data_IF_780828174143
#
_entry.id   IF_780828174143
#
_cell.length_a   1.000
_cell.length_b   1.000
_cell.length_c   1.000
_cell.angle_alpha   90.00
_cell.angle_beta   90.00
_cell.angle_gamma   90.00
#
_symmetry.space_group_name_H-M   'P 1'
#
loop_
_entity.id
_entity.type
_entity.pdbx_description
1 polymer ?
#
# COMPACT_ATOMS: atom_id res chain seq x y z
N UNK A 1 -32.04 12.87 -16.07
CA UNK A 1 -31.68 11.23 -15.20
C UNK A 1 -30.68 11.13 -16.40
N UNK A 2 -29.30 10.80 -16.03
CA UNK A 2 -28.32 10.95 -16.96
C UNK A 2 -27.87 9.32 -16.69
N UNK A 3 -27.88 8.96 -17.94
CA UNK A 3 -27.34 7.77 -18.34
C UNK A 3 -25.96 8.19 -18.12
N UNK A 4 -25.61 6.95 -17.10
CA UNK A 4 -23.70 6.75 -16.77
C UNK A 4 -23.28 6.35 -18.71
N UNK A 5 -22.83 7.77 -18.93
CA UNK A 5 -21.83 7.67 -19.90
C UNK A 5 -20.50 6.44 -20.15
N UNK A 6 -20.60 5.84 -21.13
CA UNK A 6 -19.52 4.98 -21.40
C UNK A 6 -18.05 5.40 -21.27
N UNK A 7 -18.21 5.90 -19.77
CA UNK A 7 -16.46 5.65 -19.62
C UNK A 7 -16.11 4.22 -18.98
N UNK A 8 -16.18 3.52 -20.35
CA UNK A 8 -15.98 2.29 -20.24
C UNK A 8 -14.77 1.53 -20.14
N UNK A 9 -14.55 0.58 -19.19
CA UNK A 9 -12.91 -0.08 -18.83
C UNK A 9 -11.98 0.35 -19.28
N UNK A 10 -11.31 0.87 -18.97
CA UNK A 10 -10.40 1.81 -20.28
C UNK A 10 -9.57 0.87 -21.21
N UNK A 11 -9.69 -0.03 -21.51
CA UNK A 11 -9.30 -0.87 -22.27
C UNK A 11 -10.33 -1.65 -23.14
N UNK A 12 -10.47 -1.54 -24.69
CA UNK A 12 -11.39 -1.98 -25.35
C UNK A 12 -11.17 -3.63 -25.03
N UNK A 13 -10.08 -4.17 -25.18
CA UNK A 13 -9.98 -5.57 -25.17
C UNK A 13 -10.96 -6.00 -23.75
N UNK A 14 -10.78 -5.60 -22.63
CA UNK A 14 -11.34 -5.60 -21.24
C UNK A 14 -12.79 -5.24 -21.82
N UNK A 15 -13.56 -4.99 -22.07
CA UNK A 15 -14.97 -4.32 -22.73
C UNK A 15 -15.41 -5.93 -23.69
N UNK A 16 -14.64 -6.00 -24.28
CA UNK A 16 -14.97 -7.18 -24.98
C UNK A 16 -14.72 -8.76 -24.55
N UNK A 17 -13.85 -8.68 -24.26
CA UNK A 17 -13.55 -9.85 -22.84
C UNK A 17 -15.01 -10.42 -21.94
N UNK A 18 -15.08 -9.10 -20.91
CA UNK A 18 -16.97 -8.95 -20.41
C UNK A 18 -17.82 -9.16 -21.24
N UNK A 19 -18.26 -9.09 -22.75
CA UNK A 19 -19.33 -8.39 -23.23
C UNK A 19 -19.46 -10.00 -23.54
N UNK A 20 -18.34 -10.59 -23.87
CA UNK A 20 -18.41 -12.23 -24.49
C UNK A 20 -18.73 -13.03 -23.74
N UNK A 21 -18.14 -12.80 -22.09
CA UNK A 21 -18.44 -13.78 -21.23
C UNK A 21 -20.30 -13.70 -21.11
N UNK A 22 -20.90 -12.57 -21.18
CA UNK A 22 -21.60 -12.68 -20.80
C UNK A 22 -22.88 -12.87 -21.54
N UNK A 23 -22.81 -12.71 -22.65
CA UNK A 23 -23.26 -13.32 -23.95
C UNK A 23 -23.25 -15.17 -24.37
N UNK A 24 -21.92 -15.71 -23.45
CA UNK A 24 -22.23 -16.96 -22.98
C UNK A 24 -22.77 -17.49 -22.10
N UNK A 25 -23.29 -16.44 -21.35
CA UNK A 25 -23.84 -17.11 -20.40
C UNK A 25 -23.29 -17.06 -18.65
N UNK A 26 -22.88 -16.04 -18.57
CA UNK A 26 -21.88 -15.21 -17.05
C UNK A 26 -22.98 -14.32 -16.82
N UNK A 27 -23.72 -14.23 -15.57
CA UNK A 27 -24.53 -13.17 -14.82
C UNK A 27 -23.95 -12.33 -14.47
N UNK A 28 -24.25 -11.27 -14.87
CA UNK A 28 -23.95 -9.59 -14.46
C UNK A 28 -23.43 -9.39 -12.88
N UNK A 29 -24.01 -10.43 -12.26
CA UNK A 29 -24.24 -10.35 -10.12
C UNK A 29 -23.06 -11.28 -10.49
N UNK A 30 -22.56 -12.23 -10.87
CA UNK A 30 -21.02 -13.03 -10.78
C UNK A 30 -19.98 -12.13 -10.92
N UNK A 31 -20.40 -10.84 -12.12
CA UNK A 31 -18.92 -9.98 -12.17
C UNK A 31 -19.23 -8.96 -10.74
N UNK A 32 -20.67 -8.71 -10.39
CA UNK A 32 -20.43 -7.55 -9.40
C UNK A 32 -19.99 -8.42 -8.12
N UNK A 33 -20.54 -9.32 -7.91
CA UNK A 33 -19.64 -10.32 -6.72
C UNK A 33 -18.03 -10.47 -6.53
N UNK A 34 -17.79 -10.95 -7.93
CA UNK A 34 -16.06 -11.07 -7.82
C UNK A 34 -15.30 -9.65 -7.63
N UNK A 35 -16.08 -8.63 -8.40
CA UNK A 35 -15.47 -7.34 -7.89
C UNK A 35 -15.26 -7.03 -6.54
N UNK A 36 -16.41 -7.07 -6.17
CA UNK A 36 -16.54 -6.64 -4.86
C UNK A 36 -15.49 -7.42 -3.55
N UNK A 37 -15.73 -8.91 -3.70
CA UNK A 37 -15.22 -9.66 -3.55
C UNK A 37 -13.60 -9.58 -3.35
N UNK A 38 -13.21 -9.06 -4.66
CA UNK A 38 -11.48 -8.95 -4.85
C UNK A 38 -10.92 -7.35 -4.02
N UNK A 39 -12.27 -6.59 -4.24
CA UNK A 39 -11.86 -5.38 -2.70
C UNK A 39 -11.68 -5.43 -1.97
N UNK A 40 -12.66 -6.08 -1.17
CA UNK A 40 -12.57 -6.72 0.22
C UNK A 40 -11.17 -7.85 0.32
N UNK A 41 -10.98 -8.69 -0.36
CA UNK A 41 -9.83 -9.36 0.02
C UNK A 41 -8.40 -8.27 -0.15
N UNK A 42 -8.61 -7.46 -1.39
CA UNK A 42 -7.39 -6.48 -1.62
C UNK A 42 -6.93 -5.51 0.10
N UNK A 43 -7.98 -5.05 0.17
CA UNK A 43 -7.87 -4.77 1.48
C UNK A 43 -7.44 -5.04 2.44
N UNK A 44 -8.27 -6.12 2.98
CA UNK A 44 -7.83 -7.22 3.87
C UNK A 44 -6.23 -7.45 3.91
N UNK A 45 -5.58 -7.86 2.64
CA UNK A 45 -3.99 -7.80 2.47
C UNK A 45 -2.99 -6.76 2.36
N UNK A 46 -3.69 -5.47 2.01
CA UNK A 46 -2.77 -4.19 2.15
C UNK A 46 -2.76 -3.95 3.60
N UNK A 47 -3.88 -3.82 4.36
CA UNK A 47 -4.19 -3.55 5.93
C UNK A 47 -3.04 -4.86 6.52
N UNK A 48 -3.45 -6.14 6.25
CA UNK A 48 -2.56 -7.12 7.09
C UNK A 48 -0.62 -6.51 6.69
N UNK A 49 -0.59 -6.57 5.19
CA UNK A 49 0.42 -5.82 4.76
C UNK A 49 1.41 -4.96 6.00
N UNK A 50 0.69 -3.72 5.64
CA UNK A 50 1.00 -2.43 6.46
C UNK A 50 1.20 -3.27 8.15
N UNK A 51 0.17 -3.53 8.87
CA UNK A 51 0.03 -3.81 10.03
C UNK A 51 1.20 -4.53 10.59
N UNK A 52 1.55 -5.83 9.55
CA UNK A 52 2.24 -6.53 10.31
C UNK A 52 3.96 -6.25 9.95
N UNK A 53 3.93 -5.04 8.73
CA UNK A 53 5.25 -4.84 8.30
C UNK A 53 5.55 -3.68 9.17
N UNK A 54 4.74 -2.82 9.91
CA UNK A 54 4.83 -1.58 11.61
C UNK A 54 5.20 -2.59 12.65
N UNK A 55 4.80 -3.79 12.76
CA UNK A 55 4.74 -4.53 14.04
C UNK A 55 6.17 -5.24 14.19
N UNK A 56 6.60 -6.14 13.04
CA UNK A 56 7.76 -6.86 13.00
C UNK A 56 8.95 -6.50 12.14
N UNK A 57 8.75 -5.24 11.17
CA UNK A 57 9.67 -5.23 10.09
C UNK A 57 10.07 -5.40 9.17
N UNK A 58 11.24 -5.70 8.96
CA UNK A 58 11.47 -6.66 7.91
C UNK A 58 11.62 -8.42 8.37
N UNK A 59 11.07 -8.72 9.54
CA UNK A 59 11.00 -10.25 9.73
C UNK A 59 9.28 -10.75 9.90
N UNK A 60 8.55 -9.82 8.93
CA UNK A 60 6.71 -9.96 9.43
C UNK A 60 6.58 -11.00 8.65
N UNK A 61 7.53 -11.12 7.50
CA UNK A 61 7.21 -12.81 6.98
C UNK A 61 7.03 -14.00 7.49
N UNK A 62 7.87 -13.82 8.67
CA UNK A 62 7.42 -15.26 9.77
C UNK A 62 6.01 -15.48 9.88
N UNK A 63 5.34 -14.09 10.40
CA UNK A 63 3.55 -13.83 10.31
C UNK A 63 2.90 -14.60 8.90
N UNK A 64 3.19 -15.11 7.67
CA UNK A 64 2.61 -15.64 7.36
C UNK A 64 3.34 -16.55 6.40
N UNK A 65 4.34 -17.67 7.25
CA UNK A 65 4.80 -18.61 6.57
C UNK A 65 4.15 -19.64 5.95
N UNK A 66 2.82 -20.08 6.46
CA UNK A 66 2.27 -20.91 5.36
C UNK A 66 1.89 -20.58 3.67
N UNK A 67 2.29 -19.29 3.25
CA UNK A 67 2.56 -18.85 2.09
C UNK A 67 3.81 -19.62 1.49
N UNK A 68 5.04 -19.36 1.94
CA UNK A 68 5.82 -19.84 1.25
C UNK A 68 5.92 -21.42 0.37
N UNK A 69 5.40 -22.27 0.38
CA UNK A 69 5.11 -23.23 -0.35
C UNK A 69 4.17 -23.57 -1.48
N UNK A 70 3.25 -22.10 -1.63
CA UNK A 70 2.81 -21.94 -3.25
C UNK A 70 3.62 -20.78 -3.39
N UNK A 71 4.27 -19.97 -2.99
CA UNK A 71 5.16 -19.07 -3.37
C UNK A 71 6.26 -19.41 -4.22
N UNK A 72 6.89 -20.22 -3.67
CA UNK A 72 8.09 -21.12 -4.52
C UNK A 72 8.14 -22.27 -5.59
N UNK A 73 6.28 -22.32 -5.76
CA UNK A 73 6.15 -23.47 -6.84
C UNK A 73 5.90 -22.59 -8.01
N UNK A 74 5.21 -21.35 -7.66
CA UNK A 74 4.96 -19.99 -8.68
C UNK A 74 6.02 -19.45 -9.10
N UNK A 75 7.72 -19.53 -8.60
CA UNK A 75 8.32 -18.37 -8.77
C UNK A 75 9.49 -19.49 -9.65
N UNK A 76 8.64 -21.21 -9.70
CA UNK A 76 9.11 -21.74 -11.09
C UNK A 76 8.89 -20.88 -12.53
N UNK A 77 7.73 -20.33 -12.30
CA UNK A 77 6.81 -19.74 -13.56
C UNK A 77 7.76 -18.28 -13.73
N UNK A 78 8.83 -17.81 -13.78
CA UNK A 78 9.29 -17.14 -14.30
C UNK A 78 8.24 -15.52 -15.36
N UNK A 79 7.79 -16.16 -16.54
CA UNK A 79 7.46 -16.11 -17.45
C UNK A 79 6.13 -15.10 -16.73
N UNK A 80 5.52 -15.60 -15.84
CA UNK A 80 4.05 -15.14 -15.40
C UNK A 80 4.25 -14.43 -13.91
N UNK A 81 5.42 -14.17 -13.62
CA UNK A 81 5.99 -12.94 -12.94
C UNK A 81 4.93 -11.91 -13.09
N UNK A 82 4.50 -11.61 -11.63
CA UNK A 82 3.53 -10.00 -11.89
C UNK A 82 4.02 -9.53 -10.43
N UNK A 83 3.59 -8.08 -10.25
CA UNK A 83 3.21 -7.13 -9.30
C UNK A 83 3.75 -7.92 -7.70
N UNK A 84 2.24 -8.85 -7.73
CA UNK A 84 2.17 -9.64 -6.41
C UNK A 84 3.16 -11.29 -6.41
N UNK A 85 3.90 -11.30 -7.36
CA UNK A 85 4.80 -12.62 -7.36
C UNK A 85 5.74 -12.79 -5.80
N UNK A 86 5.89 -11.26 -5.46
CA UNK A 86 7.25 -11.10 -4.55
C UNK A 86 6.13 -11.11 -3.19
N UNK A 87 4.40 -10.79 -3.22
CA UNK A 87 4.31 -11.27 -1.63
C UNK A 87 3.49 -11.86 -1.45
N UNK A 88 3.81 -12.45 -0.14
CA UNK A 88 3.65 -13.70 0.76
C UNK A 88 2.30 -13.96 0.33
N UNK A 89 1.30 -12.48 0.73
CA UNK A 89 0.32 -12.37 1.08
C UNK A 89 -0.58 -12.73 -0.01
N UNK A 90 -0.31 -12.80 -1.22
CA UNK A 90 -1.01 -12.75 -2.00
C UNK A 90 -1.51 -14.69 -2.85
N UNK A 91 -0.95 -15.33 -1.67
CA UNK A 91 -0.65 -16.63 -2.24
C UNK A 91 -1.53 -17.21 -0.68
N UNK A 92 -1.55 -16.78 0.14
CA UNK A 92 -2.98 -16.77 1.35
C UNK A 92 -4.32 -17.46 1.11
N UNK A 93 -4.86 -18.32 1.08
CA UNK A 93 -6.34 -17.95 0.74
C UNK A 93 -6.92 -17.64 1.78
N UNK A 94 -8.52 -16.93 1.45
CA UNK A 94 -9.27 -16.15 2.58
C UNK A 94 -9.11 -16.72 4.05
N UNK A 95 -9.53 -18.31 4.26
CA UNK A 95 -9.49 -18.42 5.68
C UNK A 95 -8.01 -17.92 6.08
N UNK A 96 -6.88 -18.13 5.81
CA UNK A 96 -5.26 -18.60 6.07
C UNK A 96 -5.22 -16.86 6.19
N UNK A 97 -5.59 -16.16 5.40
CA UNK A 97 -5.82 -14.40 5.74
C UNK A 97 -6.10 -14.22 7.17
N UNK A 98 -7.63 -14.38 7.10
CA UNK A 98 -8.42 -14.61 8.14
C UNK A 98 -7.76 -15.18 9.97
N UNK A 99 -7.09 -16.55 9.51
CA UNK A 99 -6.20 -16.76 10.59
C UNK A 99 -5.22 -15.52 11.05
N UNK A 100 -3.98 -15.57 10.13
CA UNK A 100 -3.23 -14.21 10.16
C UNK A 100 -3.67 -13.58 11.05
N UNK A 101 -4.79 -12.55 10.87
CA UNK A 101 -5.36 -11.11 11.60
C UNK A 101 -6.07 -11.55 12.89
N UNK A 102 -6.22 -12.73 12.89
CA UNK A 102 -6.94 -12.98 13.95
C UNK A 102 -5.76 -13.56 15.02
N UNK A 103 -4.92 -13.89 14.95
CA UNK A 103 -3.72 -14.26 15.49
C UNK A 103 -3.32 -12.68 16.24
N UNK A 104 -3.40 -11.67 15.24
CA UNK A 104 -2.82 -10.50 15.64
C UNK A 104 -3.51 -9.34 15.66
N UNK A 105 -4.90 -10.03 16.21
CA UNK A 105 -6.38 -9.13 16.05
C UNK A 105 -6.17 -7.63 17.15
N UNK A 106 -4.99 -7.75 17.88
CA UNK A 106 -5.03 -6.52 18.47
C UNK A 106 -4.41 -4.97 17.52
N UNK A 107 -2.94 -5.61 16.33
CA UNK A 107 -3.31 -4.89 15.38
C UNK A 107 -3.95 -4.73 14.19
N UNK A 108 -5.34 -4.99 14.32
CA UNK A 108 -6.75 -4.86 13.56
C UNK A 108 -7.55 -4.21 13.94
N UNK A 109 -7.63 -4.91 14.94
CA UNK A 109 -9.19 -3.99 15.92
C UNK A 109 -9.34 -2.70 15.83
N UNK A 110 -9.18 -2.09 15.18
CA UNK A 110 -9.34 -0.33 15.09
C UNK A 110 -9.46 -0.03 13.74
N UNK A 111 -9.45 -1.03 12.77
CA UNK A 111 -9.76 -0.64 10.95
C UNK A 111 -10.87 -1.64 11.04
N UNK A 112 -11.10 -3.06 11.94
CA UNK A 112 -12.00 -3.99 11.33
C UNK A 112 -13.54 -3.20 12.43
N UNK A 113 -14.61 -4.35 12.29
CA UNK A 113 -16.11 -4.22 13.02
C UNK A 113 -15.26 -4.97 14.12
N UNK A 114 -16.01 -4.81 15.12
CA UNK A 114 -15.71 -5.54 16.62
C UNK A 114 -15.51 -7.06 16.62
N UNK A 115 -14.56 -7.34 17.13
CA UNK A 115 -14.13 -8.96 16.87
C UNK A 115 -15.25 -9.85 16.44
N UNK A 116 -16.34 -10.03 17.78
CA UNK A 116 -17.48 -11.04 17.59
C UNK A 116 -18.35 -10.86 16.49
N UNK A 117 -18.55 -9.75 16.27
CA UNK A 117 -19.50 -9.05 14.69
C UNK A 117 -18.67 -9.71 14.03
N UNK A 118 -17.13 -9.44 13.71
CA UNK A 118 -16.61 -9.60 12.22
C UNK A 118 -16.24 -11.13 12.32
N UNK A 119 -15.89 -11.82 13.52
CA UNK A 119 -15.68 -13.62 13.18
C UNK A 119 -16.89 -13.74 13.03
N UNK A 120 -18.63 -13.43 13.20
CA UNK A 120 -19.98 -14.20 12.90
C UNK A 120 -20.15 -13.94 11.28
N UNK A 121 -19.77 -13.25 10.86
CA UNK A 121 -19.60 -12.72 9.57
C UNK A 121 -18.56 -13.65 8.45
N UNK A 122 -18.02 -14.45 9.29
CA UNK A 122 -16.81 -14.63 7.98
C UNK A 122 -17.13 -16.34 7.80
N UNK A 123 -18.21 -16.73 8.28
CA UNK A 123 -18.65 -18.41 7.62
C UNK A 123 -19.87 -18.03 6.98
N UNK A 124 -20.37 -17.02 6.51
CA UNK A 124 -21.10 -16.35 5.60
C UNK A 124 -20.01 -15.50 4.12
N UNK A 125 -19.33 -14.80 4.39
CA UNK A 125 -18.15 -14.43 3.32
C UNK A 125 -17.69 -15.74 2.93
N UNK A 126 -17.16 -16.89 3.74
CA UNK A 126 -16.45 -18.51 3.37
C UNK A 126 -17.55 -18.35 2.32
N UNK A 127 -18.49 -18.93 2.20
CA UNK A 127 -19.97 -19.12 1.43
C UNK A 127 -19.87 -18.21 0.01
N UNK A 128 -19.84 -17.19 0.02
CA UNK A 128 -20.15 -16.31 -0.92
C UNK A 128 -18.23 -17.05 -1.50
N UNK A 129 -17.35 -16.49 -1.25
CA UNK A 129 -16.21 -17.19 -1.90
C UNK A 129 -15.86 -18.27 -2.53
N UNK A 130 -16.85 -19.32 -1.54
CA UNK A 130 -16.74 -21.18 -2.42
C UNK A 130 -17.52 -20.87 -3.37
N UNK A 131 -18.49 -19.93 -3.41
CA UNK A 131 -19.63 -20.01 -4.58
C UNK A 131 -18.47 -19.37 -5.60
N UNK A 132 -18.27 -17.79 -5.47
CA UNK A 132 -17.17 -17.76 -6.95
C UNK A 132 -16.11 -18.44 -6.98
N UNK A 133 -15.77 -18.73 -6.39
CA UNK A 133 -14.31 -19.97 -6.65
C UNK A 133 -14.79 -21.47 -7.48
N UNK A 134 -15.71 -21.79 -7.95
CA UNK A 134 -16.43 -22.71 -8.13
C UNK A 134 -17.18 -22.44 -9.17
N UNK A 135 -16.88 -21.05 -10.01
CA UNK A 135 -18.07 -20.36 -10.55
C UNK A 135 -19.28 -20.99 -10.36
N UNK A 136 -19.87 -21.05 -9.31
CA UNK A 136 -21.36 -20.97 -9.00
C UNK A 136 -22.04 -20.07 -9.38
N UNK A 137 -23.27 -19.93 -9.83
CA UNK A 137 -24.03 -18.62 -9.59
C UNK A 137 -24.31 -18.35 -8.21
N UNK A 138 -24.11 -17.10 -7.57
CA UNK A 138 -24.50 -16.48 -6.42
C UNK A 138 -25.88 -16.23 -6.46
N UNK A 139 -25.76 -16.53 -5.03
CA UNK A 139 -27.05 -16.54 -4.17
C UNK A 139 -27.41 -14.77 -4.68
N UNK A 140 -29.12 -14.77 -4.30
CA UNK A 140 -29.73 -13.34 -4.50
C UNK A 140 -28.62 -12.09 -3.73
N UNK A 141 -28.74 -12.72 -2.53
CA UNK A 141 -28.68 -11.48 -1.41
C UNK A 141 -26.46 -11.73 -1.43
N UNK A 142 -25.79 -12.12 -2.07
CA UNK A 142 -24.67 -11.88 -2.08
C UNK A 142 -24.00 -10.95 -2.32
N UNK A 143 -24.09 -10.11 -2.94
CA UNK A 143 -23.92 -8.64 -3.17
C UNK A 143 -24.31 -7.97 -2.31
N UNK A 144 -25.64 -7.75 -2.13
CA UNK A 144 -25.62 -7.24 -0.62
C UNK A 144 -25.46 -7.18 0.45
N UNK A 145 -24.66 -8.11 0.87
CA UNK A 145 -23.94 -8.40 1.78
C UNK A 145 -22.60 -8.43 1.73
N UNK A 146 -21.77 -8.55 1.01
CA UNK A 146 -20.27 -8.03 0.30
C UNK A 146 -20.72 -5.99 0.80
N UNK A 147 -21.41 -5.41 0.07
CA UNK A 147 -21.61 -4.53 -0.07
C UNK A 147 -21.95 -3.93 1.44
N UNK A 148 -22.41 -4.61 2.02
CA UNK A 148 -22.79 -4.49 3.72
C UNK A 148 -21.80 -4.44 4.30
N UNK A 149 -20.90 -5.10 4.17
CA UNK A 149 -19.20 -5.73 4.73
C UNK A 149 -18.86 -4.63 4.53
N UNK A 150 -18.50 -4.21 3.22
CA UNK A 150 -17.33 -3.03 3.12
C UNK A 150 -17.80 -1.66 3.57
N UNK A 151 -19.43 -1.60 3.74
CA UNK A 151 -19.87 -0.26 4.33
C UNK A 151 -19.31 -0.23 5.49
N UNK A 152 -19.42 -1.09 6.44
CA UNK A 152 -19.17 -1.48 8.09
C UNK A 152 -17.50 -1.35 8.14
N UNK A 153 -17.09 -1.46 6.96
CA UNK A 153 -15.79 -1.51 6.87
C UNK A 153 -15.17 0.33 6.34
N UNK A 154 -15.93 0.82 6.08
CA UNK A 154 -15.60 2.02 5.87
C UNK A 154 -14.39 2.83 6.67
N UNK A 155 -15.11 2.61 7.74
CA UNK A 155 -14.73 4.14 8.55
C UNK A 155 -13.10 3.61 9.41
N UNK A 156 -12.67 2.08 9.09
CA UNK A 156 -11.33 1.59 10.05
C UNK A 156 -10.80 1.44 8.65
N UNK A 157 -10.93 1.62 7.63
CA UNK A 157 -10.71 1.85 6.38
C UNK A 157 -9.65 3.31 6.31
N UNK A 158 -10.82 4.49 6.47
CA UNK A 158 -10.09 5.44 6.27
C UNK A 158 -8.96 6.24 7.49
N UNK A 159 -9.75 5.20 8.71
CA UNK A 159 -8.55 5.44 9.87
C UNK A 159 -7.23 4.71 9.71
N UNK A 160 -7.19 3.50 9.02
CA UNK A 160 -5.83 3.08 8.42
C UNK A 160 -5.02 3.88 7.66
N UNK A 161 -5.91 4.20 6.46
CA UNK A 161 -5.04 5.09 5.81
C UNK A 161 -4.93 6.41 6.37
N UNK A 162 -5.34 7.05 6.78
CA UNK A 162 -5.34 8.62 6.91
C UNK A 162 -4.16 8.57 7.79
N UNK A 163 -4.43 7.64 9.20
CA UNK A 163 -3.42 7.25 9.80
C UNK A 163 -1.83 7.34 9.67
N UNK A 164 -1.79 6.52 8.31
CA UNK A 164 -0.51 6.15 7.32
C UNK A 164 0.05 7.66 6.99
N UNK A 165 -1.00 8.35 6.74
CA UNK A 165 -0.16 9.93 5.86
C UNK A 165 0.03 11.18 6.74
N UNK A 166 -0.70 10.76 8.29
CA UNK A 166 -0.97 11.70 9.22
C UNK A 166 1.10 11.98 10.02
N UNK A 167 1.16 12.57 8.89
CA UNK A 167 2.70 12.99 9.07
C UNK A 167 3.01 13.90 10.19
N UNK A 168 3.90 13.60 10.92
CA UNK A 168 4.50 14.87 11.84
C UNK A 168 6.11 14.83 11.59
N UNK A 169 6.78 16.12 11.87
CA UNK A 169 8.09 16.70 11.62
C UNK A 169 8.60 16.42 13.42
N UNK A 170 9.83 15.74 13.14
CA UNK A 170 10.64 15.66 14.19
C UNK A 170 11.74 16.56 14.24
N UNK A 171 11.47 17.76 15.52
CA UNK A 171 12.74 18.70 15.72
C UNK A 171 13.36 18.88 16.85
N UNK A 172 13.28 17.96 17.73
CA UNK A 172 14.23 17.77 19.02
C UNK A 172 14.39 16.50 19.64
N UNK A 173 14.06 15.31 18.89
CA UNK A 173 14.37 13.80 19.14
C UNK A 173 15.77 13.56 18.75
N UNK A 174 15.91 12.46 19.34
CA UNK A 174 17.76 12.05 19.03
C UNK A 174 17.18 10.42 19.23
N UNK A 175 17.34 10.00 18.13
CA UNK A 175 17.33 8.09 17.25
C UNK A 175 18.17 8.37 16.49
N UNK A 176 17.74 7.32 15.99
CA UNK A 176 19.34 6.93 15.16
C UNK A 176 18.88 7.46 13.82
N UNK A 177 18.03 7.78 13.50
CA UNK A 177 18.01 8.03 12.00
C UNK A 177 17.38 9.69 11.50
N UNK A 178 17.22 10.32 13.17
CA UNK A 178 17.18 11.63 13.41
C UNK A 178 18.64 12.14 13.25
N UNK A 179 19.47 11.66 14.15
CA UNK A 179 20.67 12.16 14.37
C UNK A 179 21.53 11.82 13.34
N UNK A 180 21.31 10.68 12.37
CA UNK A 180 22.01 10.41 10.94
C UNK A 180 21.55 11.60 9.79
N UNK A 181 20.13 12.08 9.95
CA UNK A 181 19.75 12.76 8.42
C UNK A 181 19.14 14.20 8.62
N UNK A 182 18.87 14.83 10.20
CA UNK A 182 18.40 15.80 10.48
C UNK A 182 19.82 16.51 11.26
N UNK A 183 20.56 15.56 12.34
CA UNK A 183 21.22 16.29 12.87
C UNK A 183 22.79 15.94 11.71
N UNK A 184 22.73 15.43 10.22
CA UNK A 184 23.78 15.18 9.44
C UNK A 184 24.91 14.60 10.28
N UNK A 185 24.63 13.53 11.44
CA UNK A 185 25.93 12.67 11.74
C UNK A 185 26.19 11.97 10.79
N UNK A 186 25.92 11.01 9.92
CA UNK A 186 26.19 10.01 8.61
C UNK A 186 26.68 10.59 7.85
N UNK A 187 27.29 9.81 7.26
CA UNK A 187 28.81 10.41 6.23
C UNK A 187 28.03 10.46 4.84
N UNK A 188 26.63 9.50 4.27
CA UNK A 188 25.96 10.22 3.14
C UNK A 188 25.04 11.47 3.66
N UNK A 189 24.47 11.21 4.74
CA UNK A 189 24.08 12.98 4.93
C UNK A 189 24.26 13.92 4.65
N UNK A 190 26.01 14.07 5.10
CA UNK A 190 26.95 15.56 5.58
C UNK A 190 27.30 15.65 3.71
N UNK A 191 27.33 14.01 2.92
CA UNK A 191 27.89 14.52 1.69
C UNK A 191 26.70 15.07 0.46
N UNK A 192 24.99 14.21 1.17
CA UNK A 192 24.54 14.28 0.03
C UNK A 192 23.23 15.74 0.35
N UNK A 193 23.29 15.92 1.62
CA UNK A 193 22.43 17.06 1.52
C UNK A 193 22.13 18.30 0.84
N UNK A 194 23.25 18.92 0.91
CA UNK A 194 23.84 19.95 0.64
C UNK A 194 24.01 19.61 -0.93
N UNK A 195 24.70 18.45 -1.39
CA UNK A 195 24.84 18.32 -2.86
C UNK A 195 23.95 18.35 -3.99
N UNK A 196 22.75 17.18 -2.92
CA UNK A 196 21.52 17.62 -3.80
C UNK A 196 20.76 19.11 -3.91
N UNK A 197 21.06 19.37 -2.53
CA UNK A 197 20.23 20.98 -2.76
C UNK A 197 20.96 22.07 -4.11
N UNK A 198 22.11 21.88 -4.04
CA UNK A 198 22.49 22.54 -5.12
C UNK A 198 23.06 22.24 -6.24
N UNK A 199 22.94 21.04 -6.67
CA UNK A 199 23.25 20.19 -7.84
C UNK A 199 21.95 20.01 -9.05
N UNK A 200 21.12 19.32 -8.08
CA UNK A 200 19.87 19.30 -8.15
C UNK A 200 18.27 19.27 -8.52
N UNK A 201 18.37 20.49 -7.60
CA UNK A 201 17.65 21.30 -6.96
C UNK A 201 16.44 20.17 -5.88
N UNK A 202 16.94 19.38 -5.47
CA UNK A 202 16.01 18.23 -5.16
C UNK A 202 16.63 18.20 -3.53
N UNK A 203 15.22 18.17 -2.76
CA UNK A 203 14.93 18.04 -1.03
C UNK A 203 14.71 17.18 -0.24
N UNK A 204 15.30 16.40 0.62
CA UNK A 204 14.97 15.35 1.32
C UNK A 204 13.53 16.01 2.58
N UNK A 205 12.87 15.49 3.04
CA UNK A 205 11.65 15.61 4.20
C UNK A 205 12.22 14.53 4.67
N UNK A 206 12.14 14.50 5.97
CA UNK A 206 11.99 13.25 6.65
C UNK A 206 10.74 13.83 7.84
N UNK A 207 9.83 12.67 7.71
CA UNK A 207 8.63 12.53 8.65
C UNK A 207 8.56 11.22 9.36
N UNK A 208 7.66 11.04 10.26
CA UNK A 208 7.41 9.86 11.03
C UNK A 208 5.69 9.70 10.81
N UNK A 209 5.03 8.83 10.73
CA UNK A 209 3.58 8.55 11.21
C UNK A 209 3.25 7.44 12.59
N UNK A 210 1.92 7.70 13.30
CA UNK A 210 2.44 6.86 14.27
C UNK A 210 0.89 5.42 13.46
N UNK A 211 1.04 4.11 13.72
CA UNK A 211 -0.23 3.32 13.64
C UNK A 211 -1.35 3.33 14.80
N UNK A 212 -2.65 3.39 14.70
CA UNK A 212 -3.66 3.80 15.78
C UNK A 212 -3.29 2.65 16.87
N UNK A 213 -2.71 1.57 16.66
CA UNK A 213 -2.83 0.42 17.78
C UNK A 213 -1.47 0.95 18.55
N UNK A 214 -0.39 1.52 18.09
CA UNK A 214 0.97 1.92 18.66
C UNK A 214 0.53 3.30 20.13
N UNK A 215 -0.67 3.47 20.35
CA UNK A 215 -1.10 4.53 21.02
C UNK A 215 0.11 4.58 22.33
N UNK A 216 0.83 5.83 22.34
CA UNK A 216 1.58 6.10 23.25
C UNK A 216 3.30 5.52 22.89
N UNK A 217 3.06 5.14 21.87
CA UNK A 217 4.83 4.68 21.34
C UNK A 217 5.34 6.29 21.16
N UNK A 218 6.51 6.15 21.85
CA UNK A 218 7.57 7.06 21.55
C UNK A 218 7.95 6.38 20.16
N UNK A 219 8.79 7.43 19.23
CA UNK A 219 9.51 7.39 17.98
C UNK A 219 11.52 7.10 18.75
N UNK A 220 11.86 5.87 18.88
CA UNK A 220 13.44 5.81 18.87
C UNK A 220 13.45 4.73 18.12
N UNK A 221 14.67 4.02 18.76
CA UNK A 221 15.46 2.82 18.42
C UNK A 221 14.44 1.59 18.53
N UNK A 222 13.86 0.39 17.40
CA UNK A 222 13.26 -0.69 17.37
C UNK A 222 11.74 -0.09 18.12
N UNK A 223 11.23 0.67 17.80
CA UNK A 223 9.81 1.36 17.83
C UNK A 223 8.45 0.75 17.29
N UNK A 224 7.83 -0.26 17.33
CA UNK A 224 7.14 -0.95 16.31
C UNK A 224 5.81 0.25 16.37
N UNK A 225 5.51 0.25 14.91
CA UNK A 225 4.22 1.00 14.77
C UNK A 225 4.41 2.26 14.47
N UNK A 226 5.87 2.80 14.53
CA UNK A 226 5.83 4.17 14.01
C UNK A 226 6.59 3.55 12.80
N UNK A 227 6.10 4.58 12.01
CA UNK A 227 6.68 4.21 10.39
C UNK A 227 7.90 5.46 10.15
N UNK A 228 8.25 6.07 9.33
CA UNK A 228 9.87 6.79 8.62
C UNK A 228 9.14 6.87 7.21
N UNK A 229 8.97 8.19 6.81
CA UNK A 229 8.87 8.76 5.38
C UNK A 229 9.64 9.62 5.07
N UNK A 230 10.65 9.26 4.45
CA UNK A 230 11.41 10.19 3.32
C UNK A 230 11.12 10.04 2.22
N UNK A 231 10.53 11.17 1.88
CA UNK A 231 10.59 12.07 0.76
C UNK A 231 11.53 12.52 -0.34
N UNK A 232 11.74 12.29 -1.35
CA UNK A 232 12.38 13.54 -2.12
C UNK A 232 11.33 14.42 -3.03
N UNK A 233 12.01 15.74 -2.65
CA UNK A 233 10.98 16.49 -3.67
C UNK A 233 11.99 16.82 -4.61
N UNK A 234 12.09 16.41 -6.26
CA UNK A 234 12.81 17.11 -7.39
C UNK A 234 11.86 17.77 -8.02
N UNK A 235 13.00 18.99 -8.42
CA UNK A 235 12.16 20.51 -9.21
C UNK A 235 12.61 19.59 -10.36
N UNK A 236 11.95 20.16 -11.11
CA UNK A 236 12.36 20.19 -12.90
C UNK A 236 13.11 18.90 -12.91
N UNK A 237 12.96 17.66 -12.80
CA UNK A 237 13.71 16.10 -12.45
C UNK A 237 12.52 15.28 -12.72
N UNK A 238 12.43 14.23 -13.48
CA UNK A 238 11.66 13.25 -12.80
C UNK A 238 12.47 11.71 -12.59
N UNK A 239 11.76 11.29 -12.36
CA UNK A 239 12.53 9.40 -12.63
C UNK A 239 11.51 8.36 -12.80
N UNK A 240 11.72 7.41 -13.40
CA UNK A 240 11.10 6.14 -13.28
C UNK A 240 11.22 5.46 -12.14
N UNK A 241 9.64 4.90 -11.72
CA UNK A 241 9.80 3.87 -10.93
C UNK A 241 9.92 2.26 -11.19
N UNK A 242 10.40 2.31 -12.00
CA UNK A 242 10.63 0.51 -13.00
C UNK A 242 12.23 0.82 -12.80
N UNK A 243 12.78 2.05 -13.05
CA UNK A 243 13.97 1.58 -13.30
C UNK A 243 14.57 1.84 -11.98
N UNK A 244 14.12 2.68 -10.88
CA UNK A 244 14.34 2.89 -9.34
C UNK A 244 14.01 1.51 -8.74
N UNK A 245 13.03 1.01 -8.71
CA UNK A 245 13.09 -0.12 -8.73
C UNK A 245 13.89 -1.46 -8.51
N UNK A 246 14.33 -1.18 -9.81
CA UNK A 246 15.64 -2.76 -10.67
C UNK A 246 17.14 -2.01 -10.40
N UNK A 247 16.94 -0.80 -9.97
CA UNK A 247 18.66 -0.40 -9.50
C UNK A 247 19.14 -0.80 -8.06
N UNK A 248 20.64 -1.35 -8.74
CA UNK A 248 21.44 -2.38 -7.72
C UNK A 248 21.23 -1.39 -5.85
N UNK A 249 21.51 -0.29 -5.98
CA UNK A 249 21.34 0.23 -4.51
C UNK A 249 19.58 -0.12 -3.95
N UNK A 250 18.77 0.43 -4.72
CA UNK A 250 17.51 0.00 -4.33
C UNK A 250 17.75 -1.74 -3.68
N UNK A 251 18.11 -2.43 -4.84
CA UNK A 251 18.13 -3.84 -4.17
C UNK A 251 18.41 -4.07 -2.90
N UNK A 252 19.17 -3.16 -2.55
CA UNK A 252 19.90 -3.10 -1.06
C UNK A 252 18.89 -2.86 0.13
N UNK A 253 17.54 -1.53 -0.49
CA UNK A 253 16.94 -1.27 0.38
C UNK A 253 15.65 -2.07 0.76
N UNK A 254 14.93 -2.50 -0.65
CA UNK A 254 14.34 -3.41 -0.45
C UNK A 254 13.76 -4.21 0.74
N UNK A 255 14.70 -4.72 1.77
CA UNK A 255 14.65 -5.82 2.80
C UNK A 255 13.62 -4.77 4.07
N UNK A 256 13.91 -3.70 4.16
CA UNK A 256 13.80 -2.67 5.32
C UNK A 256 12.57 -1.70 4.49
N UNK A 257 12.33 -1.98 3.32
CA UNK A 257 11.17 -1.01 2.30
C UNK A 257 9.79 -1.76 3.00
N UNK A 258 9.15 -0.74 3.15
CA UNK A 258 7.69 -1.07 3.37
C UNK A 258 7.09 -0.33 1.97
N UNK A 259 7.00 0.22 1.65
CA UNK A 259 6.42 1.35 0.60
C UNK A 259 7.40 2.24 -0.51
N UNK A 260 7.17 2.14 -1.65
CA UNK A 260 7.64 3.53 -2.39
C UNK A 260 6.51 4.07 -2.67
N UNK A 261 6.83 5.19 -2.54
CA UNK A 261 5.17 6.18 -2.89
C UNK A 261 5.78 6.75 -3.98
N UNK A 262 5.45 6.48 -5.25
CA UNK A 262 5.26 7.52 -6.26
C UNK A 262 3.79 7.90 -6.97
N UNK A 263 3.62 8.67 -6.33
CA UNK A 263 2.50 9.56 -6.74
C UNK A 263 2.53 10.49 -8.28
N UNK A 264 4.21 10.48 -8.77
CA UNK A 264 4.07 11.80 -9.49
C UNK A 264 5.33 11.31 -9.73
N UNK A 265 5.81 12.08 -10.87
CA UNK A 265 7.44 11.60 -11.60
C UNK A 265 8.14 13.06 -10.58
N UNK A 266 7.76 13.75 -9.87
CA UNK A 266 8.71 14.83 -9.15
C UNK A 266 8.67 14.31 -7.63
N UNK A 267 8.36 13.35 -7.39
CA UNK A 267 8.13 12.72 -5.74
C UNK A 267 8.44 11.25 -5.48
N UNK A 268 9.11 11.11 -5.11
CA UNK A 268 9.28 9.88 -4.63
C UNK A 268 9.51 9.61 -3.11
N UNK A 269 8.45 8.74 -2.40
CA UNK A 269 8.74 8.70 -1.09
C UNK A 269 9.35 7.08 -0.92
N UNK A 270 10.11 7.05 0.24
CA UNK A 270 10.13 5.91 0.81
C UNK A 270 9.88 5.52 2.55
N UNK A 271 8.61 4.72 2.78
CA UNK A 271 8.57 4.25 3.72
C UNK A 271 8.90 2.85 4.55
N UNK A 272 9.76 3.44 5.92
CA UNK A 272 9.97 2.66 6.83
C UNK A 272 9.60 2.14 7.81
N UNK A 273 9.67 1.21 8.51
CA UNK A 273 9.11 0.69 9.75
C UNK A 273 10.27 0.72 10.66
N UNK A 274 10.20 1.64 12.07
CA UNK A 274 10.51 1.70 12.80
C UNK A 274 10.56 0.53 13.89
N UNK A 275 10.23 -0.55 13.24
CA UNK A 275 10.56 -1.80 14.01
C UNK A 275 11.75 -2.31 13.62
N UNK A 276 12.31 -1.79 12.78
CA UNK A 276 13.67 -2.37 12.14
C UNK A 276 14.82 -1.38 12.80
N UNK A 277 16.25 -1.73 12.75
CA UNK A 277 16.90 -1.20 13.48
C UNK A 277 17.57 0.09 13.38
N UNK A 278 17.94 1.11 13.59
CA UNK A 278 17.67 2.69 12.95
C UNK A 278 18.80 2.84 12.04
N UNK A 279 19.45 2.28 12.60
CA UNK A 279 21.15 2.63 12.02
C UNK A 279 20.75 1.71 10.29
N UNK A 280 20.26 0.62 10.39
CA UNK A 280 19.96 0.19 9.45
C UNK A 280 19.10 0.62 8.17
N UNK A 281 17.77 1.86 8.74
CA UNK A 281 16.77 2.54 8.21
C UNK A 281 18.18 3.64 7.55
N UNK A 282 18.55 4.18 8.45
CA UNK A 282 19.49 5.62 7.92
C UNK A 282 20.60 5.09 7.10
N UNK A 283 20.90 3.86 6.99
CA UNK A 283 21.92 3.59 5.39
C UNK A 283 20.86 3.17 4.46
N UNK A 284 19.40 2.45 4.91
CA UNK A 284 18.90 2.76 3.50
C UNK A 284 18.46 4.00 2.91
N UNK A 285 17.96 4.83 3.83
CA UNK A 285 17.62 6.16 3.23
C UNK A 285 18.96 6.84 2.44
N UNK A 286 20.35 6.58 2.85
CA UNK A 286 21.15 6.75 1.88
C UNK A 286 21.65 6.46 0.72
N UNK A 287 21.32 5.42 0.63
CA UNK A 287 21.12 4.33 -0.66
C UNK A 287 20.07 4.62 -1.45
N UNK A 288 18.77 4.91 -0.95
CA UNK A 288 17.67 5.43 -1.91
C UNK A 288 18.59 6.96 -2.29
N UNK A 289 18.65 7.94 -1.64
CA UNK A 289 18.86 9.02 -1.84
C UNK A 289 20.21 9.07 -2.84
N UNK A 290 21.07 8.49 -2.75
CA UNK A 290 21.75 8.05 -4.48
C UNK A 290 20.90 7.46 -5.36
N UNK A 291 20.32 7.07 -4.91
CA UNK A 291 19.54 5.78 -6.99
C UNK A 291 18.64 6.95 -6.77
N UNK A 292 18.10 7.81 -6.42
CA UNK A 292 17.19 9.09 -7.35
C UNK A 292 17.84 10.07 -7.32
N UNK A 293 18.62 10.45 -7.08
CA UNK A 293 19.79 11.57 -7.53
C UNK A 293 20.26 10.89 -9.04
N UNK A 294 20.86 9.87 -8.69
CA UNK A 294 21.29 9.00 -10.24
C UNK A 294 20.39 8.83 -11.48
N UNK A 295 19.28 8.48 -11.17
CA UNK A 295 18.36 7.70 -11.87
C UNK A 295 17.18 9.34 -12.13
N UNK A 296 17.12 10.20 -11.18
CA UNK A 296 16.26 11.35 -11.84
C UNK A 296 17.11 11.66 -13.26
N UNK A 297 16.34 12.57 -14.05
CA UNK A 297 16.88 12.93 -15.16
C UNK A 297 16.12 14.68 -15.62
N UNK A 298 16.48 15.36 -16.20
CA UNK A 298 15.97 16.72 -16.26
C UNK A 298 15.12 16.08 -17.29
N UNK A 299 13.34 16.86 -16.65
CA UNK A 299 12.40 16.47 -17.69
C UNK A 299 11.68 18.09 -18.05
N UNK A 300 11.18 18.21 -19.18
CA UNK A 300 10.26 19.59 -19.50
C UNK A 300 8.77 19.49 -19.17
N UNK A 301 8.13 20.10 -18.33
CA UNK A 301 7.57 20.73 -17.34
C UNK A 301 6.10 19.86 -17.76
N UNK A 302 5.94 19.49 -19.27
CA UNK A 302 4.55 19.36 -19.83
C UNK A 302 4.05 18.35 -20.45
N UNK A 303 4.07 17.31 -20.00
CA UNK A 303 3.85 15.66 -20.48
C UNK A 303 2.91 14.97 -19.51
N UNK A 304 1.19 15.42 -19.67
CA UNK A 304 0.48 14.78 -19.29
C UNK A 304 0.25 13.38 -20.03
N UNK A 305 0.92 13.04 -20.99
CA UNK A 305 0.81 11.57 -21.77
C UNK A 305 1.71 10.84 -20.38
N UNK A 306 3.14 11.53 -20.23
CA UNK A 306 3.94 10.49 -19.49
C UNK A 306 3.41 10.29 -18.23
N UNK A 307 2.58 11.22 -17.47
CA UNK A 307 1.55 10.77 -16.32
C UNK A 307 0.98 9.49 -16.22
N UNK A 308 -0.03 9.38 -16.83
CA UNK A 308 -1.14 8.22 -17.62
C UNK A 308 -0.66 6.58 -17.23
N UNK A 309 0.34 6.51 -18.19
CA UNK A 309 1.67 5.84 -18.40
C UNK A 309 2.34 5.36 -17.12
N UNK A 310 3.23 6.55 -16.95
CA UNK A 310 3.98 6.25 -15.48
C UNK A 310 3.35 5.73 -14.49
N UNK A 311 1.94 5.61 -14.48
CA UNK A 311 1.01 5.27 -13.17
C UNK A 311 0.83 4.06 -13.47
N UNK A 312 0.45 3.41 -14.40
CA UNK A 312 -0.04 2.30 -14.77
C UNK A 312 1.60 1.25 -14.70
N UNK A 313 2.78 1.60 -15.41
CA UNK A 313 3.95 1.44 -15.05
C UNK A 313 4.49 1.15 -13.56
N UNK A 314 3.88 2.29 -12.70
CA UNK A 314 4.35 1.98 -11.26
C UNK A 314 3.94 0.94 -10.65
N UNK A 315 2.65 0.66 -10.80
CA UNK A 315 1.40 -0.18 -10.15
C UNK A 315 1.80 -1.81 -11.24
N UNK A 316 2.57 -2.02 -11.53
CA UNK A 316 2.64 -3.39 -12.52
C UNK A 316 4.07 -3.48 -11.97
N UNK A 317 4.81 -3.04 -10.90
CA UNK A 317 6.13 -3.42 -10.69
C UNK A 317 6.63 -4.29 -9.49
N UNK A 318 6.04 -3.74 -8.38
CA UNK A 318 5.83 -4.84 -7.44
C UNK A 318 4.41 -4.19 -6.27
N UNK A 319 3.94 -5.00 -5.64
CA UNK A 319 2.78 -4.72 -4.74
C UNK A 319 3.35 -3.46 -3.51
N UNK A 320 4.74 -3.60 -3.43
CA UNK A 320 5.13 -2.38 -2.43
C UNK A 320 5.55 -0.86 -3.02
N UNK A 321 4.56 -0.51 -4.43
CA UNK A 321 4.81 0.59 -4.99
C UNK A 321 3.23 1.20 -4.89
N UNK A 322 2.83 2.56 -4.53
CA UNK A 322 2.11 2.79 -4.19
C UNK A 322 1.78 4.07 -5.12
N UNK A 323 0.71 3.97 -6.10
CA UNK A 323 0.55 5.17 -7.17
C UNK A 323 -1.27 5.41 -7.12
N UNK A 324 -1.21 6.88 -6.37
CA UNK A 324 -2.80 6.89 -6.34
C UNK A 324 -3.64 5.88 -5.79
N UNK A 325 -3.36 5.52 -4.69
CA UNK A 325 -4.17 4.47 -3.94
C UNK A 325 -4.45 5.27 -2.95
N UNK A 326 -5.59 4.95 -1.22
CA UNK A 326 -5.90 5.41 -0.26
C UNK A 326 -4.95 5.33 0.44
N UNK A 327 -3.87 4.77 0.77
CA UNK A 327 -2.61 4.66 1.47
C UNK A 327 -1.77 5.93 0.96
N UNK A 328 -1.67 6.38 0.51
CA UNK A 328 -0.70 7.66 -0.01
C UNK A 328 -1.57 8.55 -0.80
N UNK A 329 -3.10 8.59 -0.60
CA UNK A 329 -3.95 10.23 -1.07
C UNK A 329 -4.97 10.21 0.13
N UNK A 330 -5.52 9.80 0.66
CA UNK A 330 -5.80 9.99 1.83
C UNK A 330 -5.39 10.60 3.06
N UNK A 331 -5.96 11.55 3.72
CA UNK A 331 -5.88 12.22 4.74
C UNK A 331 -7.14 13.13 5.60
N UNK A 332 -7.04 12.99 6.88
CA UNK A 332 -7.63 13.65 7.61
C UNK A 332 -8.55 14.81 7.45
N UNK A 333 -8.09 15.71 6.59
CA UNK A 333 -9.12 16.14 5.52
C UNK A 333 -9.72 16.19 4.55
N UNK A 334 -9.30 14.45 4.10
CA UNK A 334 -10.27 14.17 3.04
C UNK A 334 -11.79 13.42 2.96
N UNK A 335 -12.74 14.48 3.71
CA UNK A 335 -13.83 14.27 4.24
C UNK A 335 -14.54 15.30 3.73
N UNK A 336 -15.76 14.85 2.72
CA UNK A 336 -16.65 13.77 3.02
C UNK A 336 -15.75 12.66 1.79
N UNK A 337 -15.25 11.07 2.35
CA UNK A 337 -14.77 9.95 1.43
C UNK A 337 -16.01 8.41 1.77
N UNK A 338 -15.63 7.91 0.78
CA UNK A 338 -15.86 6.55 0.73
C UNK A 338 -14.56 5.69 -0.32
N UNK A 339 -14.02 5.04 0.23
CA UNK A 339 -13.02 4.08 0.42
C UNK A 339 -13.52 2.97 -0.71
N UNK A 340 -14.73 2.35 -0.30
CA UNK A 340 -15.27 1.22 -0.87
C UNK A 340 -16.45 1.54 -2.31
N UNK A 341 -16.82 2.82 -1.69
CA UNK A 341 -18.01 2.73 -2.71
C UNK A 341 -19.03 1.68 -2.70
N UNK A 342 -19.33 1.84 -1.45
CA UNK A 342 -20.43 0.73 -0.91
C UNK A 342 -21.53 1.20 -0.14
N UNK A 343 -21.77 3.10 -0.53
CA UNK A 343 -22.97 3.32 0.28
C UNK A 343 -23.07 4.40 1.57
N UNK A 344 -21.60 3.95 1.90
CA UNK A 344 -21.30 4.68 3.27
C UNK A 344 -20.09 6.08 2.83
N UNK A 345 -20.28 7.01 3.69
CA UNK A 345 -18.97 8.13 3.23
C UNK A 345 -19.00 8.58 4.88
N UNK A 346 -17.64 8.51 5.13
CA UNK A 346 -16.87 8.89 6.27
C UNK A 346 -17.27 10.55 6.16
N UNK A 347 -17.65 11.55 6.60
CA UNK A 347 -17.99 12.29 6.86
C UNK A 347 -17.13 13.71 8.04
N UNK A 348 -16.86 12.79 8.81
CA UNK A 348 -15.89 13.36 9.75
C UNK A 348 -14.51 12.76 10.10
N UNK A 349 -13.42 13.81 10.25
CA UNK A 349 -12.32 12.92 10.92
C UNK A 349 -11.86 12.16 12.29
N UNK A 350 -11.56 10.74 12.28
CA UNK A 350 -11.65 10.28 14.14
C UNK A 350 -11.06 12.01 15.05
N UNK A 351 -11.67 11.93 16.05
CA UNK A 351 -10.71 12.73 17.01
C UNK A 351 -9.34 11.28 17.36
N UNK A 352 -8.46 11.97 17.02
CA UNK A 352 -7.01 10.79 16.85
C UNK A 352 -6.47 10.66 18.24
#
# INVERSE_FOLDING_TARGET
MNEPTQAQWGDPDNHAAVSAALNNGLQERSIGVFARWWQLETWLRELAYVELRARYGKTWEASVSRSAGRQSQDAAFTHMEGADSRNPLAYLDYSQLLDVMSENWDLFGYALVEKRSWEGRQEDLKRIRHRIGHMRVPHPDDLSRLEQTLRDLERGAFIAQASYNRRDLLWEQHDPVTDAWLHQNHDDAQRLVEHARRNYDTKLVLQFSRRPWAKGQEVGDNAPGILWHADFLMRGRTIDPVELWHDYATDNVRPLLMHLVANDPWHIGFTFSAADPGMEIADAIGRAFDSVLTLSRPAPFDDSALNEDWGARARAVDHRILHNTGWNTLSDTTVPVSTFGAGSVVRQAPSW
#
